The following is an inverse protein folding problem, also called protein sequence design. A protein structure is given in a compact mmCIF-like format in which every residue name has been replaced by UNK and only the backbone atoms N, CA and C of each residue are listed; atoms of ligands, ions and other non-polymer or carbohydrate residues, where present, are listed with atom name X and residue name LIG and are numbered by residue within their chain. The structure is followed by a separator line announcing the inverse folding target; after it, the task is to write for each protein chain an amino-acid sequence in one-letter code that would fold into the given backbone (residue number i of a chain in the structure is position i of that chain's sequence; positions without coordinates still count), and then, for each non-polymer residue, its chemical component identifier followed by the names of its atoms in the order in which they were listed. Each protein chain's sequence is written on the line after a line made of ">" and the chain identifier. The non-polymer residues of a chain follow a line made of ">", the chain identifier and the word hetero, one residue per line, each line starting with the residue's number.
data_IF_194060305152
#
_entry.id   IF_194060305152
#
_cell.length_a   1.000
_cell.length_b   1.000
_cell.length_c   1.000
_cell.angle_alpha   90.00
_cell.angle_beta   90.00
_cell.angle_gamma   90.00
#
_symmetry.space_group_name_H-M   'P 1'
#
loop_
_entity.id
_entity.type
_entity.pdbx_description
1 polymer ?
#
# COMPACT_ATOMS: atom_id res chain seq x y z
N UNK A 1 6.38 4.83 15.18
CA UNK A 1 6.03 4.97 13.74
C UNK A 1 7.20 6.07 13.24
N UNK A 2 8.11 5.67 13.28
CA UNK A 2 9.62 6.65 12.14
C UNK A 2 9.09 7.06 11.28
N UNK A 3 10.75 6.93 10.34
CA UNK A 3 10.57 7.74 8.86
C UNK A 3 11.73 7.45 8.46
N UNK A 4 12.30 7.11 7.57
CA UNK A 4 13.85 7.21 6.60
C UNK A 4 13.77 8.79 6.41
N UNK A 5 15.32 9.10 6.63
CA UNK A 5 15.74 9.95 5.92
C UNK A 5 17.16 9.41 5.29
N UNK A 6 17.14 10.00 4.06
CA UNK A 6 18.18 9.58 2.94
C UNK A 6 18.20 8.37 2.60
N UNK A 7 17.47 7.13 3.16
CA UNK A 7 17.65 5.93 3.59
C UNK A 7 17.88 4.89 4.70
N UNK A 8 17.91 6.22 5.41
CA UNK A 8 18.36 5.65 6.75
C UNK A 8 17.10 6.11 8.10
N UNK A 9 16.71 4.81 8.80
CA UNK A 9 15.99 4.66 9.86
C UNK A 9 16.08 5.75 10.88
N UNK A 10 15.06 6.51 11.14
CA UNK A 10 15.26 7.43 12.32
C UNK A 10 13.21 7.27 12.82
N UNK A 11 14.06 6.67 14.10
CA UNK A 11 12.79 6.56 15.29
C UNK A 11 12.17 7.87 15.59
N UNK A 12 11.14 8.70 14.87
CA UNK A 12 10.70 10.08 15.02
C UNK A 12 9.36 9.79 14.86
N UNK A 13 8.37 9.86 15.37
CA UNK A 13 6.85 10.26 15.45
C UNK A 13 6.98 11.82 14.37
N UNK A 14 5.49 11.91 14.16
CA UNK A 14 4.56 12.84 13.54
C UNK A 14 4.88 14.08 14.93
N UNK A 15 5.22 15.41 14.21
CA UNK A 15 5.57 16.16 14.54
C UNK A 15 4.30 17.17 14.55
N UNK A 16 3.31 16.98 16.20
CA UNK A 16 2.04 17.38 16.36
C UNK A 16 2.24 18.76 16.81
N UNK A 17 3.39 19.11 17.75
CA UNK A 17 3.50 19.74 18.36
C UNK A 17 3.78 21.23 17.45
N UNK A 18 3.98 21.49 16.17
CA UNK A 18 3.87 21.68 15.11
C UNK A 18 2.76 22.29 14.79
N UNK A 19 1.96 21.55 14.59
CA UNK A 19 0.14 21.24 14.39
C UNK A 19 -0.96 21.65 15.07
N UNK A 20 -0.70 22.66 16.44
CA UNK A 20 -1.18 22.37 17.39
C UNK A 20 -2.44 20.82 17.98
N UNK A 21 -1.60 19.99 17.93
CA UNK A 21 -1.59 18.51 18.21
C UNK A 21 -2.37 18.02 17.45
N UNK A 22 -2.38 18.04 16.22
CA UNK A 22 -3.32 17.94 14.80
C UNK A 22 -2.68 16.92 14.60
N UNK A 23 -2.69 15.72 14.12
CA UNK A 23 -1.88 14.79 13.28
C UNK A 23 -2.78 15.05 11.92
N UNK A 24 -1.18 15.09 10.98
CA UNK A 24 -1.42 15.68 9.58
C UNK A 24 -0.43 14.17 9.11
N UNK A 25 -1.36 13.51 8.47
CA UNK A 25 -0.75 12.15 7.30
C UNK A 25 0.08 12.82 6.66
N UNK A 26 1.44 12.14 6.23
CA UNK A 26 2.06 12.07 5.04
C UNK A 26 1.49 11.64 3.99
N UNK A 27 1.73 12.29 2.34
CA UNK A 27 1.34 11.97 1.08
C UNK A 27 2.13 10.80 0.96
N UNK A 28 1.97 10.17 0.16
CA UNK A 28 2.68 8.72 -0.71
C UNK A 28 3.06 9.17 -1.75
N UNK A 29 4.25 8.75 -2.19
CA UNK A 29 5.51 8.82 -3.00
C UNK A 29 5.78 7.90 -4.01
N UNK A 30 5.42 6.50 -3.85
CA UNK A 30 5.19 5.37 -4.81
C UNK A 30 3.62 5.43 -5.02
N UNK A 31 3.53 5.89 -6.36
CA UNK A 31 2.02 6.55 -6.98
C UNK A 31 2.05 5.58 -8.79
N UNK A 32 3.12 4.70 -9.06
CA UNK A 32 2.80 4.31 -10.41
C UNK A 32 1.67 3.14 -10.22
N UNK A 33 1.55 2.56 -11.21
CA UNK A 33 0.15 1.55 -12.03
C UNK A 33 0.50 0.62 -12.37
N UNK A 34 -0.41 -0.23 -11.71
CA UNK A 34 -0.37 -1.65 -12.37
C UNK A 34 -1.57 -1.26 -13.82
N UNK A 35 -1.33 -1.58 -14.90
CA UNK A 35 -2.14 -1.74 -16.04
C UNK A 35 -2.35 -2.95 -17.24
N UNK A 36 -3.00 -2.98 -17.90
CA UNK A 36 -3.38 -4.29 -18.55
C UNK A 36 -2.18 -4.61 -19.43
N UNK A 37 -2.02 -3.11 -20.23
CA UNK A 37 -0.58 -2.82 -20.75
C UNK A 37 0.35 -2.60 -19.95
N UNK A 38 0.43 -2.26 -19.51
CA UNK A 38 1.56 -1.55 -18.71
C UNK A 38 2.22 -0.34 -18.94
N UNK A 39 1.29 1.15 -19.37
CA UNK A 39 0.81 1.95 -19.91
C UNK A 39 1.25 2.54 -18.31
N UNK A 40 1.68 3.87 -18.36
CA UNK A 40 1.59 4.59 -17.33
C UNK A 40 0.07 5.05 -16.74
N UNK A 41 -0.50 5.03 -15.52
CA UNK A 41 -1.40 5.81 -15.02
C UNK A 41 -1.91 6.97 -14.87
N UNK A 42 -2.73 7.37 -13.87
CA UNK A 42 -3.25 8.41 -13.71
C UNK A 42 -2.31 9.18 -12.75
N UNK A 43 -1.19 8.93 -11.99
CA UNK A 43 -0.68 8.79 -10.80
C UNK A 43 0.80 8.11 -11.66
N UNK A 44 1.76 8.52 -10.70
CA UNK A 44 3.65 7.90 -10.86
C UNK A 44 4.17 8.30 -12.55
N UNK A 45 4.95 7.72 -12.60
CA UNK A 45 5.36 7.83 -14.37
C UNK A 45 5.95 6.79 -15.10
N UNK A 46 5.87 5.95 -14.56
CA UNK A 46 5.92 4.18 -15.19
C UNK A 46 4.58 3.94 -15.06
N UNK A 47 4.89 2.59 -16.51
CA UNK A 47 3.77 1.35 -16.31
C UNK A 47 4.38 0.38 -15.81
N UNK A 48 3.32 -0.27 -15.46
CA UNK A 48 3.68 -1.69 -14.83
C UNK A 48 2.05 -2.95 -15.39
N UNK A 49 2.99 -3.66 -15.89
CA UNK A 49 1.78 -4.90 -17.00
C UNK A 49 1.21 -5.85 -16.01
N UNK A 50 0.19 -6.28 -16.13
CA UNK A 50 -0.62 -7.00 -15.04
C UNK A 50 0.08 -8.40 -15.35
N UNK A 51 0.45 -9.07 -14.63
CA UNK A 51 0.88 -10.37 -15.09
C UNK A 51 0.89 -11.03 -13.52
N UNK A 52 0.65 -12.40 -13.58
CA UNK A 52 0.82 -13.62 -12.66
C UNK A 52 2.41 -13.25 -12.48
N UNK A 53 2.18 -13.97 -10.68
CA UNK A 53 3.55 -14.38 -10.26
C UNK A 53 4.27 -13.25 -10.13
N UNK A 54 4.16 -11.76 -10.15
CA UNK A 54 4.98 -10.79 -10.46
C UNK A 54 4.64 -9.51 -9.33
N UNK A 55 3.61 -9.74 -8.90
CA UNK A 55 3.50 -8.74 -7.90
C UNK A 55 3.18 -8.71 -6.36
N UNK A 56 3.55 -8.68 -5.70
CA UNK A 56 3.55 -9.02 -3.67
C UNK A 56 3.23 -8.16 -3.29
N UNK A 57 1.98 -8.34 -2.30
CA UNK A 57 1.59 -7.23 -1.48
C UNK A 57 2.35 -7.28 0.11
N UNK A 58 2.61 -6.36 0.67
CA UNK A 58 2.97 -6.01 2.13
C UNK A 58 1.78 -5.26 2.82
N UNK A 59 1.40 -5.68 4.03
CA UNK A 59 0.57 -5.48 4.83
C UNK A 59 0.30 -5.80 6.29
N UNK A 60 -0.51 -4.69 7.27
CA UNK A 60 -0.70 -5.57 8.73
C UNK A 60 -2.34 -5.90 8.52
N UNK A 61 -2.59 -5.84 9.38
CA UNK A 61 -3.85 -6.87 9.51
C UNK A 61 -4.58 -5.65 10.49
N UNK A 62 -4.01 -5.06 11.05
CA UNK A 62 -3.93 -4.27 11.82
C UNK A 62 -4.36 -2.37 11.43
N UNK A 63 -3.99 -2.64 10.12
CA UNK A 63 -4.32 -1.04 9.27
C UNK A 63 -5.47 -1.40 8.27
N UNK A 64 -6.42 -0.10 8.61
CA UNK A 64 -7.74 -0.21 8.14
C UNK A 64 -7.13 0.15 6.16
N UNK A 65 -6.27 0.85 6.14
CA UNK A 65 -5.67 1.24 4.67
C UNK A 65 -5.10 -0.01 3.82
N UNK A 66 -4.60 -1.02 4.36
CA UNK A 66 -3.95 -2.01 4.33
C UNK A 66 -5.04 -3.46 3.85
N UNK A 67 -6.28 -3.17 4.75
CA UNK A 67 -7.65 -4.20 4.71
C UNK A 67 -7.97 -3.91 4.06
N UNK A 68 -8.39 -2.78 3.06
CA UNK A 68 -8.85 -2.18 1.43
C UNK A 68 -8.67 -3.36 0.70
N UNK A 69 -6.92 -3.48 0.64
CA UNK A 69 -6.41 -4.23 -0.19
C UNK A 69 -6.75 -5.75 -0.44
N UNK A 70 -6.45 -6.09 1.07
CA UNK A 70 -6.95 -7.43 1.18
C UNK A 70 -8.59 -7.94 0.66
N UNK A 71 -8.98 -6.36 0.86
CA UNK A 71 -10.73 -7.09 0.72
C UNK A 71 -10.85 -7.12 -0.68
N UNK A 72 -10.25 -6.38 -1.64
CA UNK A 72 -10.10 -6.14 -3.06
C UNK A 72 -9.64 -7.11 -3.61
N UNK A 73 -8.38 -7.81 -3.08
CA UNK A 73 -7.87 -9.28 -3.42
C UNK A 73 -8.48 -9.95 -3.19
N UNK A 74 -9.19 -9.95 -2.15
CA UNK A 74 -10.39 -11.75 -2.24
C UNK A 74 -11.66 -11.66 -3.31
N UNK A 75 -12.07 -9.90 -2.80
CA UNK A 75 -13.24 -9.79 -3.74
C UNK A 75 -12.99 -10.16 -5.08
N UNK A 76 -11.62 -9.67 -5.79
CA UNK A 76 -11.53 -10.01 -7.15
C UNK A 76 -10.63 -11.68 -7.78
N UNK A 77 -10.39 -12.45 -6.57
CA UNK A 77 -10.08 -13.70 -6.76
C UNK A 77 -8.55 -13.50 -6.86
N UNK A 78 -7.80 -12.86 -6.43
CA UNK A 78 -6.23 -12.38 -6.67
C UNK A 78 -5.53 -13.00 -5.76
N UNK A 79 -5.54 -14.31 -5.17
CA UNK A 79 -5.02 -14.73 -4.12
C UNK A 79 -3.79 -15.69 -4.80
N UNK A 80 -4.07 -16.16 -5.32
CA UNK A 80 -3.11 -16.55 -5.91
C UNK A 80 -2.01 -16.04 -7.29
N UNK A 81 -2.22 -15.32 -7.41
CA UNK A 81 -2.19 -14.12 -8.50
C UNK A 81 -1.15 -13.03 -7.53
N UNK A 82 -1.36 -12.36 -6.55
CA UNK A 82 -0.76 -11.84 -5.49
C UNK A 82 -0.80 -11.88 -3.69
N UNK A 83 0.68 -12.81 -3.96
CA UNK A 83 1.12 -13.27 -2.52
C UNK A 83 1.31 -11.86 -1.54
N UNK A 84 1.01 -12.17 -0.59
CA UNK A 84 1.08 -11.48 0.45
C UNK A 84 2.08 -11.72 1.62
N UNK A 85 2.56 -10.77 2.14
CA UNK A 85 3.52 -10.38 3.48
C UNK A 85 3.02 -9.92 4.66
N UNK A 86 2.63 -10.46 5.63
CA UNK A 86 1.93 -9.96 6.89
C UNK A 86 3.27 -9.36 7.68
N UNK A 87 3.20 -8.08 7.85
CA UNK A 87 3.90 -7.41 9.32
C UNK A 87 2.99 -7.37 10.61
N UNK A 88 4.07 -7.71 11.74
CA UNK A 88 3.50 -7.23 13.31
C UNK A 88 2.54 -6.56 13.37
N UNK A 89 1.82 -6.73 14.66
CA UNK A 89 0.98 -5.72 14.08
C UNK A 89 0.97 -4.89 15.59
N UNK A 90 2.06 -4.92 16.41
CA UNK A 90 2.87 -4.02 17.17
C UNK A 90 4.00 -2.84 16.41
N UNK A 91 3.37 -1.95 16.50
CA UNK A 91 4.69 -0.96 15.73
C UNK A 91 5.41 -0.41 16.34
N UNK A 92 6.74 -0.64 17.11
CA UNK A 92 7.56 0.20 17.88
C UNK A 92 8.28 1.08 17.49
N UNK A 93 9.81 0.74 17.90
CA UNK A 93 10.89 1.83 17.64
C UNK A 93 11.34 1.69 16.47
N UNK A 94 11.19 0.57 15.59
CA UNK A 94 11.61 -0.28 14.44
C UNK A 94 10.74 -0.19 13.20
N UNK A 95 9.34 0.82 13.51
CA UNK A 95 8.04 0.61 12.76
C UNK A 95 7.30 -0.57 11.81
N UNK A 96 7.50 -1.25 11.22
CA UNK A 96 6.68 -1.84 10.97
C UNK A 96 8.24 -3.30 10.91
N UNK A 97 7.42 -4.43 11.70
CA UNK A 97 8.18 -5.51 11.74
C UNK A 97 7.98 -6.67 11.27
N UNK A 98 8.74 -7.59 10.89
CA UNK A 98 8.80 -9.10 10.37
C UNK A 98 8.97 -9.85 11.45
N UNK A 99 8.28 -10.53 12.59
CA UNK A 99 8.34 -11.49 13.51
C UNK A 99 7.56 -12.72 13.80
N UNK A 100 7.87 -13.45 14.47
CA UNK A 100 7.22 -14.78 14.52
C UNK A 100 5.97 -14.84 15.78
N UNK A 101 4.92 -13.88 15.31
CA UNK A 101 3.66 -13.98 15.54
C UNK A 101 2.27 -14.75 15.21
N UNK A 102 1.36 -14.62 15.75
CA UNK A 102 0.09 -15.50 14.87
C UNK A 102 -0.64 -14.69 14.59
N UNK A 103 -0.89 -15.23 12.81
CA UNK A 103 -0.57 -15.17 11.51
C UNK A 103 -0.03 -14.13 10.17
N UNK A 104 1.16 -13.85 11.13
CA UNK A 104 2.01 -13.51 10.60
C UNK A 104 2.91 -14.29 9.83
N UNK A 105 3.35 -14.08 8.66
CA UNK A 105 3.92 -14.72 7.02
C UNK A 105 5.65 -14.37 7.16
N UNK A 106 6.37 -13.11 8.24
CA UNK A 106 7.16 -12.74 7.58
C UNK A 106 7.08 -11.91 6.36
N UNK A 107 8.58 -12.00 5.94
CA UNK A 107 8.86 -11.43 4.43
C UNK A 107 9.33 -12.84 3.91
N UNK A 108 8.35 -13.26 2.83
CA UNK A 108 8.99 -14.22 2.31
C UNK A 108 9.38 -14.10 0.85
N UNK A 109 9.56 -12.80 0.67
CA UNK A 109 10.52 -12.18 -0.75
C UNK A 109 12.34 -12.47 -0.49
N UNK A 110 12.36 -11.82 0.93
CA UNK A 110 13.73 -11.37 1.01
C UNK A 110 13.96 -11.74 2.58
N UNK A 111 13.04 -12.12 3.11
CA UNK A 111 13.43 -12.67 4.64
C UNK A 111 13.62 -11.09 5.57
N UNK A 112 13.56 -10.01 4.79
CA UNK A 112 13.89 -8.74 6.13
C UNK A 112 13.58 -9.22 7.35
N UNK A 113 13.96 -7.59 8.12
CA UNK A 113 13.02 -7.86 9.62
C UNK A 113 12.25 -6.13 9.85
N UNK A 114 12.53 -5.81 8.84
CA UNK A 114 11.42 -4.54 9.20
C UNK A 114 10.99 -3.80 7.60
N UNK A 115 9.75 -3.93 7.67
CA UNK A 115 9.92 -3.27 5.84
C UNK A 115 10.52 -1.84 5.59
N UNK A 116 11.07 -0.95 6.34
CA UNK A 116 12.00 -0.02 5.97
C UNK A 116 12.78 -0.18 5.13
N UNK A 117 13.67 -1.61 5.07
CA UNK A 117 14.42 -2.36 4.33
C UNK A 117 13.92 -3.04 2.73
N UNK A 118 12.49 -2.44 2.67
CA UNK A 118 12.21 -2.59 1.73
C UNK A 118 11.94 -1.25 0.60
N UNK A 119 11.86 -0.27 1.25
CA UNK A 119 11.42 0.96 0.69
C UNK A 119 13.24 1.61 0.61
N UNK A 120 14.01 1.25 0.96
CA UNK A 120 15.30 1.60 1.41
C UNK A 120 16.21 0.59 0.20
N UNK A 121 15.73 -0.46 -0.27
CA UNK A 121 15.72 -1.53 -1.47
C UNK A 121 15.14 -0.48 -2.86
N UNK A 122 13.93 -0.43 -2.58
CA UNK A 122 13.58 0.28 -3.95
C UNK A 122 13.95 1.45 -4.17
N UNK A 123 14.31 2.51 -3.25
CA UNK A 123 15.35 4.08 -3.37
C UNK A 123 15.85 4.01 -2.26
N UNK A 124 17.19 3.85 -2.50
CA UNK A 124 18.37 3.73 -1.39
C UNK A 124 18.49 5.42 -0.82
N UNK A 125 18.10 6.73 -1.67
CA UNK A 125 18.11 7.99 -0.55
C UNK A 125 16.45 8.14 -0.33
N UNK A 126 15.53 7.27 -0.41
CA UNK A 126 14.33 7.58 0.20
C UNK A 126 14.14 8.32 1.67
N UNK A 127 13.58 9.64 1.28
CA UNK A 127 13.26 9.98 2.86
C UNK A 127 11.09 10.33 3.09
N UNK A 128 10.78 10.18 4.15
CA UNK A 128 9.59 9.31 4.06
C UNK A 128 9.05 8.53 4.84
N UNK A 129 7.65 8.49 5.02
CA UNK A 129 7.00 7.33 5.85
C UNK A 129 7.08 6.03 5.39
N UNK A 130 7.33 5.00 6.02
CA UNK A 130 6.71 3.62 5.63
C UNK A 130 5.65 3.06 5.96
N UNK A 131 5.00 2.66 5.34
CA UNK A 131 3.56 2.52 5.41
C UNK A 131 3.52 1.67 4.92
N UNK A 132 1.96 0.44 5.62
CA UNK A 132 1.23 -0.44 4.84
C UNK A 132 -0.23 0.11 4.23
N UNK A 133 -0.52 -0.30 3.23
CA UNK A 133 0.25 -1.20 2.26
C UNK A 133 1.14 -0.71 1.38
N UNK A 134 2.29 -1.92 1.19
CA UNK A 134 3.12 -1.88 0.05
C UNK A 134 2.66 -2.52 -1.27
N UNK A 135 2.64 -2.61 -2.54
CA UNK A 135 2.51 -3.22 -3.73
C UNK A 135 4.15 -3.32 -4.07
N UNK A 136 4.24 -4.66 -4.32
CA UNK A 136 5.91 -4.81 -4.59
C UNK A 136 5.88 -4.87 -5.73
N UNK A 137 6.84 -4.74 -6.71
CA UNK A 137 7.16 -5.58 -7.81
C UNK A 137 8.56 -6.45 -8.00
N UNK A 138 8.41 -7.79 -7.69
CA UNK A 138 9.49 -8.98 -7.58
C UNK A 138 10.22 -8.90 -8.93
N UNK A 139 9.70 -8.31 -9.84
CA UNK A 139 10.78 -8.13 -11.45
C UNK A 139 11.27 -7.09 -11.12
N UNK A 140 11.18 -5.76 -11.27
CA UNK A 140 12.12 -4.96 -11.25
C UNK A 140 12.68 -4.43 -9.75
N UNK A 141 12.17 -5.25 -8.59
CA UNK A 141 13.07 -5.15 -7.57
C UNK A 141 12.43 -3.28 -7.29
N UNK A 142 10.73 -3.03 -7.18
CA UNK A 142 10.82 -1.95 -6.52
C UNK A 142 9.35 -1.68 -6.05
N UNK A 143 9.06 -0.29 -5.29
CA UNK A 143 7.65 0.06 -4.96
C UNK A 143 6.86 0.45 -6.23
N UNK A 144 5.22 -0.53 -6.37
CA UNK A 144 4.66 0.36 -7.41
C UNK A 144 4.02 1.60 -6.88
N UNK A 145 3.22 1.06 -5.76
CA UNK A 145 2.13 2.19 -4.87
C UNK A 145 2.54 1.60 -3.13
N UNK A 146 2.33 2.32 -2.85
CA UNK A 146 2.17 2.50 -1.09
C UNK A 146 1.15 3.54 -0.73
N UNK A 147 -0.53 3.87 -2.17
CA UNK A 147 -1.60 4.07 -1.76
C UNK A 147 -2.60 3.43 -1.93
N UNK A 148 -3.32 3.23 -0.80
CA UNK A 148 -4.01 2.39 -0.33
C UNK A 148 -5.50 2.42 -1.63
N UNK A 149 -6.16 3.75 -2.09
CA UNK A 149 -7.13 4.12 -2.50
C UNK A 149 -6.75 3.33 -4.30
N UNK A 150 -5.59 3.63 -4.70
CA UNK A 150 -4.54 3.60 -6.04
C UNK A 150 -4.90 2.14 -6.23
N UNK A 151 -4.15 1.17 -5.36
CA UNK A 151 -3.65 0.03 -5.51
C UNK A 151 -5.14 -0.56 -5.31
N UNK A 152 -6.20 -0.30 -4.88
CA UNK A 152 -7.60 -1.45 -5.00
C UNK A 152 -8.57 -0.72 -6.30
N UNK A 153 -8.08 0.20 -7.15
CA UNK A 153 -8.49 0.28 -8.22
C UNK A 153 -7.68 -0.10 -9.40
N UNK A 154 -6.60 -0.48 -9.06
CA UNK A 154 -5.59 -1.58 -10.15
C UNK A 154 -5.90 -2.70 -9.55
N UNK A 155 -6.49 -3.17 -8.38
CA UNK A 155 -6.75 -4.76 -8.65
C UNK A 155 -8.06 -4.70 -8.80
N UNK A 156 -9.21 -4.42 -8.58
CA UNK A 156 -10.12 -3.71 -9.83
C UNK A 156 -10.54 -4.31 -11.22
N UNK A 157 -9.54 -3.55 -11.82
CA UNK A 157 -9.33 -3.55 -13.36
C UNK A 157 -8.04 -4.19 -14.05
N UNK A 158 -6.91 -4.09 -13.43
CA UNK A 158 -5.49 -4.78 -14.38
C UNK A 158 -5.65 -6.19 -14.39
N UNK A 159 -5.74 -6.45 -13.72
CA UNK A 159 -5.78 -8.23 -13.34
C UNK A 159 -7.08 -9.29 -14.42
N UNK A 160 -8.10 -7.99 -14.85
CA UNK A 160 -9.38 -9.01 -15.21
C UNK A 160 -9.67 -9.78 -16.87
N UNK A 161 -8.21 -9.95 -16.91
CA UNK A 161 -7.29 -11.15 -18.24
C UNK A 161 -7.60 -12.61 -17.01
N UNK A 162 -6.58 -12.18 -16.33
CA UNK A 162 -6.16 -13.01 -14.98
C UNK A 162 -6.97 -13.75 -14.16
N UNK A 163 -8.24 -13.09 -13.75
CA UNK A 163 -9.30 -13.66 -13.05
C UNK A 163 -10.43 -13.64 -13.34
N UNK A 164 -11.48 -14.48 -12.89
CA UNK A 164 -12.66 -14.81 -13.10
C UNK A 164 -13.40 -14.14 -12.96
N UNK A 165 -13.17 -12.94 -11.90
CA UNK A 165 -14.12 -12.25 -11.63
C UNK A 165 -14.62 -10.91 -12.39
N UNK A 166 -16.01 -10.89 -12.47
CA UNK A 166 -15.99 -9.68 -13.73
C UNK A 166 -16.38 -8.34 -12.92
N UNK A 167 -16.94 -8.14 -12.10
CA UNK A 167 -17.56 -7.52 -11.05
C UNK A 167 -16.70 -5.94 -11.19
N UNK A 168 -17.29 -5.18 -11.56
CA UNK A 168 -16.41 -3.64 -11.49
C UNK A 168 -16.65 -3.02 -10.23
N UNK A 169 -16.45 -2.32 -9.00
CA UNK A 169 -16.54 -2.26 -7.64
C UNK A 169 -16.20 -0.18 -7.77
N UNK A 170 -15.92 0.29 -9.56
CA UNK A 170 -15.84 1.57 -9.61
C UNK A 170 -16.26 2.00 -10.66
N UNK A 171 -17.19 1.59 -11.26
CA UNK A 171 -18.01 1.54 -12.98
C UNK A 171 -18.16 3.21 -12.84
N UNK A 172 -18.29 3.40 -14.64
CA UNK A 172 -17.79 4.67 -14.88
C UNK A 172 -18.92 5.69 -14.44
N UNK A 173 -20.59 5.03 -14.46
CA UNK A 173 -21.73 5.77 -14.15
C UNK A 173 -21.94 6.28 -12.86
N UNK A 174 -21.08 5.86 -11.59
CA UNK A 174 -21.22 5.56 -10.49
C UNK A 174 -19.74 6.42 -9.73
N UNK A 175 -19.06 6.66 -10.63
CA UNK A 175 -17.58 7.15 -10.23
C UNK A 175 -17.60 8.29 -9.32
N UNK A 176 -18.40 9.34 -10.33
CA UNK A 176 -19.11 11.26 -9.12
C UNK A 176 -19.61 10.34 -8.00
N UNK A 177 -20.23 10.05 -7.84
CA UNK A 177 -21.01 9.56 -6.64
C UNK A 177 -20.39 9.21 -5.51
N UNK A 178 -19.12 7.79 -5.80
CA UNK A 178 -18.09 7.21 -5.24
C UNK A 178 -17.23 8.18 -4.62
N UNK A 179 -16.63 8.96 -5.55
CA UNK A 179 -15.67 9.73 -5.04
C UNK A 179 -16.24 11.01 -4.56
N UNK A 180 -17.53 11.41 -4.86
CA UNK A 180 -17.83 12.35 -3.70
C UNK A 180 -18.47 11.78 -2.24
N UNK A 181 -19.07 10.61 -1.89
CA UNK A 181 -19.06 10.02 -1.06
C UNK A 181 -17.82 9.30 0.07
N UNK A 182 -16.57 8.75 -0.76
CA UNK A 182 -15.12 9.14 -0.40
C UNK A 182 -14.68 9.87 0.47
N UNK A 183 -14.46 11.09 -0.63
CA UNK A 183 -13.72 12.69 0.05
C UNK A 183 -14.77 12.77 1.38
N UNK A 184 -15.76 12.66 1.46
CA UNK A 184 -16.38 12.90 2.97
C UNK A 184 -16.29 11.94 3.74
N UNK A 185 -16.55 10.72 3.61
CA UNK A 185 -16.21 9.58 4.79
C UNK A 185 -14.31 10.03 4.96
N UNK A 186 -13.47 10.20 4.27
CA UNK A 186 -12.13 10.19 4.33
C UNK A 186 -11.55 11.18 5.30
N UNK A 187 -12.18 12.67 4.84
CA UNK A 187 -12.06 13.71 5.60
C UNK A 187 -12.51 13.59 6.99
N UNK A 188 -14.06 13.07 7.37
CA UNK A 188 -14.95 13.33 8.28
C UNK A 188 -14.77 11.84 9.18
N UNK A 189 -14.16 11.01 8.56
CA UNK A 189 -14.46 9.36 9.58
C UNK A 189 -13.28 8.88 9.21
N UNK A 190 -12.84 8.55 8.40
CA UNK A 190 -11.41 7.63 8.07
C UNK A 190 -9.63 8.33 8.63
N UNK A 191 -9.99 9.62 8.19
CA UNK A 191 -8.71 10.05 8.80
C UNK A 191 -9.08 11.24 9.99
N UNK A 192 -10.57 11.81 10.39
CA UNK A 192 -11.22 12.15 11.31
C UNK A 192 -10.48 11.39 12.87
N UNK A 193 -11.09 10.24 12.97
CA UNK A 193 -10.77 9.64 14.22
C UNK A 193 -9.33 9.57 14.42
N UNK A 194 -8.13 9.80 13.77
CA UNK A 194 -6.45 10.17 13.81
C UNK A 194 -6.40 11.32 14.16
N UNK A 195 -7.12 12.53 13.50
CA UNK A 195 -6.79 13.99 14.29
C UNK A 195 -7.44 14.70 15.56
#
# INVERSE_FOLDING_TARGET
>A
MGLLIEGIWHDQWYDTEKNKGEFVRSNSQFRNWITKDGSAGPSGKEGFTAKADRYHLYVSLACPWAHRTLIFRSLKSLEDIIPVSIVHPYMLDKGWVFDDWKGETGDSLYGYNCLHQLYTRANPDYSGRVTVPVLWDSERETIVSNESSEIIRMFNSAFADLSSEEMDYYPEELRNEIDAINSKIYETLNNGVYR
#
